data_IF_072546131744
#
_entry.id   IF_072546131744
#
_cell.length_a   1.000
_cell.length_b   1.000
_cell.length_c   1.000
_cell.angle_alpha   90.00
_cell.angle_beta   90.00
_cell.angle_gamma   90.00
#
_symmetry.space_group_name_H-M   'P 1'
#
loop_
_entity.id
_entity.type
_entity.pdbx_description
1 polymer ?
#
# COMPACT_ATOMS: atom_id res chain seq x y z
N UNK A 1 -6.93 -2.90 10.35
CA UNK A 1 -5.60 -2.77 11.50
C UNK A 1 -4.68 -4.24 11.11
N UNK A 2 -5.30 -5.65 11.40
CA UNK A 2 -4.61 -6.53 11.55
C UNK A 2 -3.52 -6.70 10.03
N UNK A 3 -3.66 -6.35 8.83
CA UNK A 3 -2.34 -6.31 8.38
C UNK A 3 -1.52 -5.18 8.52
N UNK A 4 -1.41 -3.97 9.40
CA UNK A 4 -0.62 -3.51 9.92
C UNK A 4 -0.23 -4.00 11.66
N UNK A 5 -0.65 -4.27 11.57
CA UNK A 5 -0.26 -4.75 12.94
C UNK A 5 0.44 -5.87 12.87
N UNK A 6 0.52 -7.28 11.83
CA UNK A 6 1.24 -7.70 11.17
C UNK A 6 2.56 -7.47 10.56
N UNK A 7 2.54 -6.34 10.13
CA UNK A 7 3.89 -5.81 9.55
C UNK A 7 4.30 -4.71 10.44
N UNK A 8 3.69 -4.29 11.75
CA UNK A 8 4.46 -3.97 13.01
C UNK A 8 5.18 -5.25 13.59
N UNK A 9 4.18 -6.14 14.12
CA UNK A 9 4.42 -7.56 15.00
C UNK A 9 6.30 -7.93 14.02
N UNK A 10 6.03 -8.23 12.45
CA UNK A 10 7.29 -8.64 12.05
C UNK A 10 8.53 -8.00 11.64
N UNK A 11 8.29 -6.66 11.62
CA UNK A 11 9.10 -5.40 11.79
C UNK A 11 9.11 -5.17 9.77
N UNK A 12 8.39 -5.14 9.22
CA UNK A 12 7.92 -5.35 8.03
C UNK A 12 7.78 -3.42 7.43
N UNK A 13 8.72 -2.95 6.86
CA UNK A 13 9.05 -1.33 6.04
C UNK A 13 7.79 -1.39 5.17
N UNK A 14 7.82 -2.06 4.55
CA UNK A 14 7.55 -2.04 2.98
C UNK A 14 6.78 -3.30 2.73
N UNK A 15 5.10 -3.30 2.54
CA UNK A 15 4.95 -4.58 1.50
C UNK A 15 4.16 -4.36 0.64
N UNK A 16 4.02 -5.53 -0.68
CA UNK A 16 3.83 -5.54 -1.76
C UNK A 16 2.38 -5.98 -1.91
N UNK A 17 1.44 -5.68 -2.30
CA UNK A 17 -0.06 -6.01 -2.63
C UNK A 17 -0.40 -6.31 -3.98
N UNK A 18 -0.67 -7.43 -4.49
CA UNK A 18 -0.72 -7.75 -5.49
C UNK A 18 -2.24 -8.19 -5.66
N UNK A 19 -2.91 -8.02 -7.31
CA UNK A 19 -4.34 -8.62 -7.49
C UNK A 19 -5.79 -7.82 -7.07
N UNK A 20 -5.40 -6.57 -6.51
CA UNK A 20 -5.56 -5.51 -6.04
C UNK A 20 -7.48 -5.35 -6.66
N UNK A 21 -8.28 -5.85 -6.07
CA UNK A 21 -10.10 -5.41 -6.66
C UNK A 21 -10.45 -3.97 -6.99
N UNK A 22 -9.92 -3.13 -5.84
CA UNK A 22 -10.22 -1.60 -6.12
C UNK A 22 -9.90 -1.16 -7.45
N UNK A 23 -10.32 0.34 -7.41
CA UNK A 23 -10.44 1.19 -9.09
C UNK A 23 -9.52 2.21 -8.29
N UNK A 24 -8.91 2.72 -9.58
CA UNK A 24 -8.29 4.40 -9.46
C UNK A 24 -6.71 3.94 -8.61
N UNK A 25 -6.37 5.24 -8.61
CA UNK A 25 -4.98 5.54 -7.86
C UNK A 25 -5.36 6.28 -6.76
N UNK A 26 -4.95 6.02 -5.31
CA UNK A 26 -5.61 6.18 -4.32
C UNK A 26 -4.11 6.20 -3.43
N UNK A 27 -3.69 7.20 -2.34
CA UNK A 27 -3.15 7.57 -1.54
C UNK A 27 -4.24 7.47 0.12
N UNK A 28 -3.77 6.54 0.98
CA UNK A 28 -4.30 6.31 2.23
C UNK A 28 -4.01 6.20 3.43
N UNK A 29 -4.06 7.11 4.66
CA UNK A 29 -3.28 7.10 5.70
C UNK A 29 -3.80 5.37 6.15
N UNK A 30 -3.55 4.80 6.78
CA UNK A 30 -4.39 3.87 7.21
C UNK A 30 -3.91 3.62 8.82
N UNK A 31 -4.85 4.14 9.66
CA UNK A 31 -4.94 4.47 10.95
C UNK A 31 -4.16 5.44 11.82
N UNK A 32 -3.56 5.67 12.99
CA UNK A 32 -2.72 6.61 14.09
C UNK A 32 -1.54 5.88 13.68
N UNK A 33 -1.11 4.74 13.67
CA UNK A 33 0.02 4.28 13.72
C UNK A 33 1.01 5.02 12.36
N UNK A 34 0.47 5.53 10.91
CA UNK A 34 1.54 6.20 10.25
C UNK A 34 1.62 5.61 9.07
N UNK A 35 1.06 4.20 8.77
CA UNK A 35 1.27 3.56 7.29
C UNK A 35 0.44 4.47 6.64
N UNK A 36 1.14 3.76 5.11
CA UNK A 36 0.57 5.22 4.03
C UNK A 36 0.26 3.67 3.18
N UNK A 37 -0.82 3.68 2.68
CA UNK A 37 -1.32 2.18 1.22
C UNK A 37 -1.25 3.55 0.10
N UNK A 38 -0.57 3.14 -0.71
CA UNK A 38 -1.00 3.64 -2.06
C UNK A 38 -0.72 2.32 -2.89
N UNK A 39 -1.96 2.46 -3.89
CA UNK A 39 -2.69 1.83 -5.16
C UNK A 39 -2.79 2.26 -6.34
N UNK A 40 -2.45 1.77 -7.52
CA UNK A 40 -2.98 2.23 -8.72
C UNK A 40 -3.29 0.75 -9.25
N UNK A 41 -4.65 1.10 -9.77
CA UNK A 41 -5.29 0.66 -10.64
C UNK A 41 -6.18 0.99 -11.72
N UNK A 42 -6.14 0.60 -12.59
CA UNK A 42 -5.97 1.29 -14.17
C UNK A 42 -7.48 0.75 -15.37
N UNK A 43 -8.13 -0.63 -14.85
CA UNK A 43 -9.05 -1.45 -15.48
C UNK A 43 -9.63 -2.34 -14.05
N UNK A 44 -10.97 -2.35 -13.86
CA UNK A 44 -11.87 -3.01 -13.17
C UNK A 44 -11.65 -4.55 -13.51
N UNK A 45 -11.50 -5.65 -13.01
CA UNK A 45 -10.97 -7.09 -12.67
C UNK A 45 -9.93 -7.69 -12.97
N UNK A 46 -8.74 -7.21 -13.24
CA UNK A 46 -7.48 -7.43 -13.75
C UNK A 46 -6.03 -6.42 -13.35
N UNK A 47 -5.08 -6.81 -12.52
CA UNK A 47 -4.26 -6.04 -12.26
C UNK A 47 -3.81 -4.95 -11.30
N UNK A 48 -4.12 -4.73 -10.07
CA UNK A 48 -4.01 -4.34 -8.96
C UNK A 48 -2.96 -4.22 -8.64
N UNK A 49 -1.93 -3.49 -8.66
CA UNK A 49 -1.16 -3.46 -7.71
C UNK A 49 -0.78 -2.36 -6.39
N UNK A 50 -0.38 -2.42 -5.51
CA UNK A 50 -0.63 -1.36 -4.46
C UNK A 50 0.76 -1.65 -3.20
N UNK A 51 1.17 -0.91 -2.63
CA UNK A 51 1.82 -1.13 -1.50
C UNK A 51 1.22 -0.58 -0.02
N UNK A 52 1.47 -0.78 1.03
CA UNK A 52 1.87 -0.15 2.53
C UNK A 52 3.24 0.26 2.41
N UNK A 53 3.68 1.38 3.62
CA UNK A 53 4.29 1.94 3.77
C UNK A 53 4.57 2.30 5.08
N UNK A 54 5.42 1.99 5.87
CA UNK A 54 5.59 2.36 7.09
C UNK A 54 5.75 4.30 7.23
N UNK A 55 5.54 4.53 8.19
CA UNK A 55 5.99 6.52 8.27
C UNK A 55 7.20 6.85 7.79
N UNK A 56 8.26 6.11 7.96
CA UNK A 56 10.09 6.39 7.66
C UNK A 56 9.78 6.92 6.49
N UNK A 57 9.23 5.78 5.52
CA UNK A 57 9.41 6.00 3.73
C UNK A 57 7.95 6.25 3.38
N UNK A 58 7.51 6.86 4.04
CA UNK A 58 5.96 7.18 3.39
C UNK A 58 5.94 8.42 2.47
N UNK A 59 7.23 9.21 2.54
CA UNK A 59 7.44 10.46 2.02
C UNK A 59 8.58 10.17 0.90
N UNK A 60 9.30 9.03 0.89
CA UNK A 60 10.22 9.06 -0.16
C UNK A 60 9.24 7.91 -1.32
N UNK A 61 8.27 7.58 -0.99
CA UNK A 61 7.44 7.13 -1.97
C UNK A 61 7.04 7.71 -3.49
N UNK A 62 7.58 7.95 -4.31
CA UNK A 62 7.12 8.87 -5.70
C UNK A 62 5.66 8.43 -6.41
N UNK A 63 6.23 6.79 -6.97
CA UNK A 63 4.93 6.09 -8.04
C UNK A 63 4.99 4.55 -7.25
N UNK A 64 4.13 4.26 -7.49
CA UNK A 64 3.26 2.87 -8.01
C UNK A 64 2.88 2.53 -9.19
N UNK A 65 3.87 1.66 -9.93
CA UNK A 65 3.51 1.04 -11.05
C UNK A 65 3.63 -0.39 -11.25
N UNK A 66 2.90 -1.17 -12.08
CA UNK A 66 3.04 -2.53 -12.37
C UNK A 66 3.60 -2.37 -13.93
N UNK A 67 5.31 -3.25 -13.55
CA UNK A 67 6.10 -3.22 -15.15
C UNK A 67 5.97 -4.68 -15.66
#
# INVERSE_FOLDING_TARGET
MEVVDTMTRRKINIMCLQEIKWVGVKVKELDTSGFKLLYTIKVKNRNGVGIIVDKQWKKDVVDVKRV
#
